data_IF_178007160389
#
_entry.id   IF_178007160389
#
_cell.length_a   1.000
_cell.length_b   1.000
_cell.length_c   1.000
_cell.angle_alpha   90.00
_cell.angle_beta   90.00
_cell.angle_gamma   90.00
#
_symmetry.space_group_name_H-M   'P 1'
#
loop_
_entity.id
_entity.type
_entity.pdbx_description
1 polymer ?
#
# COMPACT_ATOMS: atom_id res chain seq x y z
N UNK A 1 29.72 5.08 9.73
CA UNK A 1 29.10 5.06 8.73
C UNK A 1 28.29 6.70 8.15
N UNK A 2 28.56 7.02 7.18
CA UNK A 2 28.45 7.86 6.20
C UNK A 2 27.06 7.90 5.30
N UNK A 3 25.83 8.38 5.91
CA UNK A 3 25.20 7.94 5.30
C UNK A 3 24.83 8.94 3.53
N UNK A 4 24.94 7.69 2.54
CA UNK A 4 24.92 8.30 1.35
C UNK A 4 23.36 8.28 0.74
N UNK A 5 22.55 9.53 0.44
CA UNK A 5 21.74 9.45 -0.43
C UNK A 5 21.53 8.13 -1.14
N UNK A 6 20.05 7.57 -1.41
CA UNK A 6 20.00 7.10 -2.65
C UNK A 6 20.02 7.29 -3.58
N UNK A 7 20.58 6.72 -4.65
CA UNK A 7 20.50 7.15 -6.39
C UNK A 7 18.60 7.76 -6.38
N UNK A 8 18.39 8.59 -7.77
CA UNK A 8 17.25 8.93 -8.12
C UNK A 8 16.22 8.00 -8.48
N UNK A 9 16.99 6.83 -8.89
CA UNK A 9 15.73 5.89 -9.07
C UNK A 9 15.25 5.17 -8.48
N UNK A 10 16.15 4.92 -7.13
CA UNK A 10 15.49 4.07 -5.81
C UNK A 10 14.49 5.36 -5.56
N UNK A 11 14.84 6.71 -5.25
CA UNK A 11 13.57 7.36 -5.26
C UNK A 11 12.66 7.20 -5.54
N UNK A 12 12.66 7.27 -6.91
CA UNK A 12 11.41 7.17 -7.80
C UNK A 12 10.60 5.77 -7.78
N UNK A 13 11.07 4.60 -7.36
CA UNK A 13 10.50 3.50 -7.31
C UNK A 13 10.01 3.95 -5.73
N UNK A 14 10.48 4.27 -5.21
CA UNK A 14 9.87 4.18 -3.80
C UNK A 14 8.21 4.91 -3.58
N UNK A 15 8.61 6.10 -4.24
CA UNK A 15 7.35 7.16 -4.67
C UNK A 15 5.86 6.94 -5.50
N UNK A 16 6.70 6.16 -6.31
CA UNK A 16 5.74 5.61 -7.34
C UNK A 16 5.03 4.52 -6.84
N UNK A 17 5.77 3.50 -5.82
CA UNK A 17 4.51 2.56 -5.12
C UNK A 17 3.63 3.36 -4.40
N UNK A 18 4.03 4.19 -3.44
CA UNK A 18 2.97 4.91 -2.90
C UNK A 18 1.91 5.17 -3.59
N UNK A 19 2.16 5.91 -4.66
CA UNK A 19 1.02 6.61 -5.92
C UNK A 19 0.49 5.14 -6.33
N UNK A 20 0.71 4.31 -6.52
CA UNK A 20 0.22 3.28 -7.44
C UNK A 20 -0.89 2.15 -6.63
N UNK A 21 0.18 2.16 -5.16
CA UNK A 21 -0.79 1.85 -3.92
C UNK A 21 -2.08 2.55 -3.20
N UNK A 22 -2.04 3.72 -3.59
CA UNK A 22 -3.15 4.65 -2.92
C UNK A 22 -4.33 4.76 -4.40
N UNK A 23 -4.10 4.47 -5.38
CA UNK A 23 -5.02 5.01 -6.66
C UNK A 23 -5.15 3.18 -7.01
N UNK A 24 -4.67 2.09 -6.96
CA UNK A 24 -4.97 0.90 -6.88
C UNK A 24 -6.15 0.16 -5.58
N UNK A 25 -5.49 0.93 -4.76
CA UNK A 25 -6.60 0.19 -2.87
C UNK A 25 -7.68 1.43 -3.19
N UNK A 26 -7.77 2.52 -3.94
CA UNK A 26 -9.57 3.39 -4.06
C UNK A 26 -10.05 1.95 -5.44
N UNK A 27 -9.52 1.67 -6.43
CA UNK A 27 -10.01 0.87 -7.67
C UNK A 27 -10.64 -0.44 -6.97
N UNK A 28 -9.82 -1.28 -6.24
CA UNK A 28 -10.08 -2.54 -5.51
C UNK A 28 -11.56 -1.97 -4.43
N UNK A 29 -11.42 -1.23 -3.49
CA UNK A 29 -12.41 -0.33 -2.86
C UNK A 29 -13.92 -0.96 -3.63
N UNK A 30 -13.38 0.03 -4.66
CA UNK A 30 -14.84 0.65 -5.46
C UNK A 30 -15.39 -0.94 -6.07
N UNK A 31 -14.38 -1.61 -6.56
CA UNK A 31 -14.64 -3.23 -7.49
C UNK A 31 -15.40 -4.13 -6.32
N UNK A 32 -14.59 -3.67 -5.08
CA UNK A 32 -15.58 -4.85 -3.88
C UNK A 32 -16.78 -4.26 -3.32
N UNK A 33 -17.28 -3.02 -3.74
CA UNK A 33 -18.63 -2.69 -3.22
C UNK A 33 -18.24 -1.83 -1.95
N UNK A 34 -17.04 -2.01 -1.19
CA UNK A 34 -16.43 -1.16 -0.10
C UNK A 34 -16.92 0.44 -0.14
N UNK A 35 -16.74 0.85 -1.49
CA UNK A 35 -16.44 2.48 -1.47
C UNK A 35 -17.43 3.10 -3.04
N UNK A 36 -17.85 3.88 -2.84
CA UNK A 36 -18.71 4.22 -4.00
C UNK A 36 -17.92 5.74 -4.38
N UNK A 37 -18.50 6.06 -6.06
CA UNK A 37 -17.75 7.47 -6.25
C UNK A 37 -18.32 8.21 -5.47
N UNK A 38 -19.58 8.52 -5.24
CA UNK A 38 -19.98 9.87 -4.75
C UNK A 38 -19.22 9.71 -3.18
N UNK A 39 -18.68 8.83 -2.43
CA UNK A 39 -18.07 8.80 -1.52
C UNK A 39 -16.38 9.37 -1.71
N UNK A 40 -15.83 9.11 -2.81
CA UNK A 40 -14.57 9.72 -3.40
C UNK A 40 -14.77 11.59 -3.71
N UNK A 41 -16.51 11.75 -3.20
CA UNK A 41 -16.29 13.01 -3.64
C UNK A 41 -15.89 13.85 -2.30
N UNK A 42 -15.90 13.27 -1.06
CA UNK A 42 -15.71 13.19 0.03
C UNK A 42 -14.31 13.90 0.37
N UNK A 43 -13.29 13.35 -0.32
CA UNK A 43 -12.26 13.91 -0.43
C UNK A 43 -12.11 14.86 -1.56
N UNK A 44 -11.58 15.95 -1.17
CA UNK A 44 -11.30 17.49 -1.92
C UNK A 44 -10.44 16.85 -3.90
N UNK A 45 -9.47 16.23 -3.13
CA UNK A 45 -8.65 15.78 -4.65
C UNK A 45 -9.69 15.48 -5.26
N UNK A 46 -10.23 14.04 -5.14
CA UNK A 46 -10.74 13.11 -5.95
C UNK A 46 -12.08 13.98 -6.24
N UNK A 47 -12.46 14.76 -5.63
CA UNK A 47 -14.10 15.94 -5.77
C UNK A 47 -13.80 16.34 -7.06
N UNK A 48 -12.43 17.27 -7.24
CA UNK A 48 -12.13 18.30 -8.36
C UNK A 48 -12.14 17.10 -9.24
N UNK A 49 -11.39 16.26 -9.27
CA UNK A 49 -11.54 15.30 -10.57
C UNK A 49 -12.49 15.29 -10.95
N UNK A 50 -13.26 14.80 -10.53
CA UNK A 50 -14.92 14.23 -10.68
C UNK A 50 -15.63 15.33 -11.27
N UNK A 51 -15.99 16.57 -10.66
CA UNK A 51 -16.44 17.80 -11.38
C UNK A 51 -16.12 18.35 -12.32
N UNK A 52 -14.07 18.25 -12.87
CA UNK A 52 -14.40 18.60 -13.95
C UNK A 52 -14.26 17.40 -15.20
N UNK A 53 -14.13 16.22 -15.34
CA UNK A 53 -14.61 14.99 -15.67
C UNK A 53 -16.16 15.10 -16.17
N UNK A 54 -16.90 15.47 -15.22
CA UNK A 54 -18.72 15.65 -15.10
C UNK A 54 -18.73 16.67 -16.42
N UNK A 55 -17.80 17.85 -16.15
CA UNK A 55 -17.88 19.01 -16.92
C UNK A 55 -17.74 19.15 -18.17
N UNK A 56 -16.68 17.99 -18.30
CA UNK A 56 -15.89 17.77 -19.90
C UNK A 56 -16.92 16.71 -20.47
N UNK A 57 -17.41 15.62 -20.18
CA UNK A 57 -18.13 14.70 -20.52
C UNK A 57 -19.46 14.54 -19.92
N UNK A 58 -21.08 15.19 -20.73
CA UNK A 58 -21.88 14.99 -19.86
C UNK A 58 -23.07 13.91 -19.08
N UNK A 59 -22.45 12.94 -20.30
CA UNK A 59 -23.02 11.86 -20.05
C UNK A 59 -22.25 10.51 -19.63
N UNK A 60 -21.28 10.39 -18.92
CA UNK A 60 -20.31 9.71 -18.60
C UNK A 60 -20.80 8.83 -17.50
N UNK A 61 -20.81 6.92 -17.27
CA UNK A 61 -21.29 6.24 -16.88
C UNK A 61 -20.41 6.35 -15.59
N UNK A 62 -20.77 5.34 -15.08
CA UNK A 62 -20.14 5.32 -13.50
C UNK A 62 -18.60 4.73 -13.60
N UNK A 63 -18.79 3.79 -14.28
CA UNK A 63 -17.65 3.00 -14.89
C UNK A 63 -16.58 3.37 -15.89
N UNK A 64 -16.85 3.77 -16.45
CA UNK A 64 -16.11 5.18 -17.14
C UNK A 64 -15.44 6.16 -16.40
N UNK A 65 -16.20 6.85 -15.53
CA UNK A 65 -15.79 8.01 -14.67
C UNK A 65 -14.57 7.27 -14.07
N UNK A 66 -15.25 6.37 -13.28
CA UNK A 66 -14.20 5.58 -11.69
C UNK A 66 -12.86 4.99 -12.94
N UNK A 67 -12.59 4.58 -14.21
CA UNK A 67 -11.39 4.84 -14.97
C UNK A 67 -10.81 5.63 -15.18
N UNK A 68 -11.34 7.12 -15.88
CA UNK A 68 -10.54 8.29 -15.81
C UNK A 68 -10.34 9.24 -14.91
N UNK A 69 -11.35 8.98 -12.96
CA UNK A 69 -11.11 9.63 -12.04
C UNK A 69 -9.37 9.26 -11.45
N UNK A 70 -9.07 7.62 -12.03
CA UNK A 70 -7.63 7.20 -11.30
C UNK A 70 -6.79 7.24 -12.30
N UNK A 71 -7.08 7.32 -13.40
CA UNK A 71 -6.24 7.94 -14.32
C UNK A 71 -5.53 9.42 -14.24
N UNK A 72 -6.38 10.04 -14.19
CA UNK A 72 -5.92 11.31 -13.82
C UNK A 72 -5.87 11.82 -12.53
N UNK A 73 -5.90 11.10 -11.37
CA UNK A 73 -5.31 10.76 -10.03
C UNK A 73 -3.81 10.63 -10.35
N UNK A 74 -3.63 9.52 -10.60
CA UNK A 74 -2.29 9.26 -11.39
C UNK A 74 -1.71 10.06 -12.13
N UNK A 75 -2.07 10.46 -12.82
CA UNK A 75 -1.47 11.77 -13.73
C UNK A 75 -0.95 13.08 -13.11
N UNK A 76 -1.38 13.08 -12.40
CA UNK A 76 -1.52 14.64 -11.45
C UNK A 76 -0.21 14.31 -10.72
N UNK A 77 -0.41 13.24 -9.58
CA UNK A 77 0.44 12.75 -8.97
C UNK A 77 1.86 12.63 -9.97
N UNK A 78 1.92 12.58 -10.71
CA UNK A 78 2.83 11.70 -11.62
C UNK A 78 3.94 13.01 -12.21
N UNK A 79 2.92 14.23 -12.66
CA UNK A 79 3.49 15.46 -13.13
C UNK A 79 3.67 15.93 -12.10
N UNK A 80 3.09 16.17 -10.91
CA UNK A 80 3.47 17.02 -9.44
C UNK A 80 4.98 16.66 -8.81
N UNK A 81 5.16 15.09 -8.79
CA UNK A 81 6.84 14.21 -8.42
C UNK A 81 7.50 14.98 -9.30
N UNK A 82 7.39 14.77 -10.27
CA UNK A 82 8.20 15.12 -12.01
C UNK A 82 8.62 16.83 -11.48
N UNK A 83 7.70 17.58 -11.64
CA UNK A 83 8.21 19.57 -11.57
C UNK A 83 8.55 19.66 -10.04
N UNK A 84 8.26 18.87 -9.25
CA UNK A 84 9.19 19.08 -8.11
C UNK A 84 10.53 18.96 -8.02
N UNK A 85 10.64 17.47 -8.39
CA UNK A 85 11.84 16.73 -8.25
C UNK A 85 13.11 17.93 -9.26
N UNK A 86 12.48 18.23 -10.41
CA UNK A 86 12.88 18.69 -11.59
C UNK A 86 13.73 20.35 -10.44
N UNK A 87 12.63 20.99 -10.03
CA UNK A 87 13.16 21.98 -8.81
C UNK A 87 14.12 21.41 -7.96
N UNK A 88 13.74 20.80 -7.01
CA UNK A 88 14.33 19.72 -5.63
C UNK A 88 16.10 20.01 -6.21
N UNK A 89 16.32 19.10 -7.60
CA UNK A 89 17.49 18.82 -8.04
C UNK A 89 18.62 20.53 -8.53
N UNK A 90 17.61 21.36 -9.10
CA UNK A 90 17.97 22.38 -9.93
C UNK A 90 18.53 23.59 -8.20
N UNK A 91 17.72 22.78 -7.13
CA UNK A 91 17.60 23.64 -5.98
C UNK A 91 18.87 23.89 -5.17
N UNK A 92 19.21 22.32 -5.21
CA UNK A 92 20.35 21.74 -4.40
C UNK A 92 21.84 21.88 -5.31
N UNK A 93 21.68 22.29 -6.48
CA UNK A 93 23.06 22.19 -7.19
C UNK A 93 23.44 20.74 -8.25
N UNK A 94 22.61 19.78 -8.27
CA UNK A 94 23.32 18.38 -7.94
C UNK A 94 23.39 18.24 -9.89
N UNK A 95 24.62 18.03 -9.86
CA UNK A 95 24.93 18.39 -11.24
C UNK A 95 25.83 16.62 -11.76
N UNK A 96 26.04 15.30 -10.86
CA UNK A 96 26.81 14.01 -10.83
C UNK A 96 25.57 12.66 -9.95
N UNK A 97 26.80 11.88 -9.63
CA UNK A 97 26.22 11.23 -8.98
C UNK A 97 26.70 11.45 -7.53
N UNK A 98 27.87 11.93 -7.45
CA UNK A 98 28.57 12.14 -6.55
C UNK A 98 27.88 13.41 -5.39
N UNK A 99 27.69 14.37 -5.83
CA UNK A 99 26.88 15.39 -5.79
C UNK A 99 25.36 15.15 -5.14
N UNK A 100 24.73 14.10 -5.58
CA UNK A 100 23.62 13.24 -5.37
C UNK A 100 23.94 12.48 -3.95
N UNK A 101 24.44 11.60 -3.68
CA UNK A 101 24.89 10.81 -2.82
C UNK A 101 25.52 12.10 -1.30
N UNK A 102 26.08 12.95 -2.01
CA UNK A 102 26.46 13.81 -0.81
C UNK A 102 24.97 14.72 -0.22
N UNK A 103 24.59 14.77 -0.99
CA UNK A 103 22.81 15.47 -0.51
C UNK A 103 22.20 14.69 0.68
N UNK A 104 21.61 15.57 1.18
CA UNK A 104 21.28 14.95 3.37
C UNK A 104 19.95 14.77 2.81
N UNK A 105 18.93 15.36 1.90
CA UNK A 105 17.93 15.23 1.70
C UNK A 105 17.17 14.35 0.24
N UNK A 106 16.56 13.76 0.04
CA UNK A 106 15.86 12.98 -0.82
C UNK A 106 14.85 14.09 -1.84
N UNK A 107 15.55 14.06 -3.11
CA UNK A 107 15.19 15.10 -4.38
C UNK A 107 14.03 14.28 -4.48
N UNK A 108 13.72 13.61 -4.65
CA UNK A 108 12.16 12.71 -5.67
C UNK A 108 11.31 13.06 -4.30
N UNK A 109 10.46 13.86 -4.70
CA UNK A 109 9.40 14.21 -3.55
C UNK A 109 8.28 14.81 -3.94
N UNK A 110 7.09 14.95 -3.28
CA UNK A 110 5.56 15.48 -3.83
C UNK A 110 5.89 17.21 -3.43
N UNK A 111 5.41 18.10 -4.15
CA UNK A 111 5.22 19.28 -3.69
C UNK A 111 4.52 19.24 -2.30
N UNK A 112 4.09 20.13 -1.68
CA UNK A 112 3.79 20.23 -0.25
C UNK A 112 1.96 20.31 -0.32
N UNK A 113 1.44 20.48 -0.85
CA UNK A 113 0.45 20.30 -1.53
C UNK A 113 -0.27 18.90 -2.23
N UNK A 114 0.37 18.32 -2.96
CA UNK A 114 0.17 16.86 -3.08
C UNK A 114 0.69 16.30 -1.91
N UNK A 115 1.78 16.55 -1.48
CA UNK A 115 1.86 15.77 0.08
C UNK A 115 1.05 15.72 1.29
N UNK A 116 0.49 16.90 1.09
CA UNK A 116 -1.61 17.02 1.82
C UNK A 116 -2.16 16.24 1.17
N UNK A 117 -2.11 16.34 -0.01
CA UNK A 117 -3.51 15.37 -0.76
C UNK A 117 -2.82 13.51 -0.31
N UNK A 118 -1.72 13.22 -0.77
CA UNK A 118 -1.84 11.60 -0.63
C UNK A 118 -1.99 11.61 0.89
N UNK A 119 -1.90 12.32 2.02
CA UNK A 119 -1.92 12.06 3.46
C UNK A 119 -3.55 12.21 3.57
N UNK A 120 -4.46 12.95 3.09
CA UNK A 120 -5.97 13.15 2.80
C UNK A 120 -6.38 11.77 2.56
N UNK A 121 -6.18 11.73 1.18
CA UNK A 121 -6.02 10.13 0.91
C UNK A 121 -5.79 9.12 1.61
N UNK A 122 -4.52 8.81 1.71
CA UNK A 122 -4.52 7.77 2.98
C UNK A 122 -5.62 7.63 4.22
N UNK A 123 -5.73 8.70 4.85
CA UNK A 123 -6.62 8.90 5.77
C UNK A 123 -8.16 8.53 5.26
N UNK A 124 -8.50 8.81 4.41
CA UNK A 124 -9.97 8.38 3.77
C UNK A 124 -10.14 7.44 3.49
N UNK A 125 -8.81 6.40 2.80
CA UNK A 125 -9.00 5.10 2.64
C UNK A 125 -8.82 4.68 3.93
N UNK A 126 -7.42 4.63 4.80
CA UNK A 126 -7.76 4.24 6.69
C UNK A 126 -9.56 3.90 6.92
N UNK A 127 -10.14 5.33 6.76
CA UNK A 127 -11.46 5.33 7.82
C UNK A 127 -12.45 4.74 7.04
N UNK A 128 -12.81 4.76 5.71
CA UNK A 128 -13.71 4.36 4.95
C UNK A 128 -13.58 2.76 4.43
N UNK A 129 -12.20 2.37 3.97
CA UNK A 129 -12.23 1.37 3.18
C UNK A 129 -11.79 0.05 4.38
N UNK A 130 -10.26 0.56 4.96
CA UNK A 130 -9.39 -0.17 5.91
C UNK A 130 -10.36 -0.87 7.07
N UNK A 131 -10.92 -0.11 7.63
CA UNK A 131 -11.67 -0.06 8.82
C UNK A 131 -13.02 -0.37 8.57
N UNK A 132 -13.88 -0.55 7.29
CA UNK A 132 -14.87 -1.27 7.14
C UNK A 132 -15.43 -2.51 7.91
N UNK A 133 -16.12 -2.84 8.00
CA UNK A 133 -17.27 -3.33 9.13
C UNK A 133 -16.61 -5.21 8.62
N UNK A 134 -16.86 -5.40 7.34
CA UNK A 134 -16.33 -6.46 6.65
C UNK A 134 -14.80 -6.90 6.65
N UNK A 135 -14.30 -6.23 6.50
CA UNK A 135 -12.72 -6.21 6.53
C UNK A 135 -12.37 -6.51 8.06
N UNK A 136 -12.67 -5.42 9.25
CA UNK A 136 -12.29 -5.76 10.64
C UNK A 136 -12.48 -7.20 10.52
N UNK A 137 -14.03 -7.58 10.45
CA UNK A 137 -14.41 -9.28 10.63
C UNK A 137 -13.28 -10.39 9.91
N UNK A 138 -12.85 -10.02 9.23
CA UNK A 138 -12.11 -10.70 8.07
C UNK A 138 -10.70 -10.65 9.04
N UNK A 139 -9.92 -9.55 9.22
CA UNK A 139 -8.75 -9.18 9.98
C UNK A 139 -8.88 -10.12 11.17
N UNK A 140 -10.29 -10.29 12.28
CA UNK A 140 -10.08 -10.81 13.01
C UNK A 140 -10.16 -12.50 13.33
N UNK A 141 -10.71 -12.74 11.84
CA UNK A 141 -10.59 -14.71 11.51
C UNK A 141 -9.43 -14.81 11.63
N UNK A 142 -8.58 -13.68 10.42
CA UNK A 142 -6.88 -14.47 10.56
C UNK A 142 -6.37 -14.62 11.09
N UNK A 143 -6.11 -12.93 12.44
CA UNK A 143 -5.74 -13.49 13.82
C UNK A 143 -5.78 -14.56 14.52
N UNK A 144 -7.07 -14.66 14.80
CA UNK A 144 -7.25 -15.94 15.53
C UNK A 144 -6.88 -17.47 15.03
N UNK A 145 -7.06 -17.42 13.69
CA UNK A 145 -6.34 -18.94 12.78
C UNK A 145 -4.93 -18.80 13.08
N UNK A 146 -4.26 -17.74 12.53
CA UNK A 146 -2.70 -17.31 12.96
C UNK A 146 -2.12 -18.11 14.35
N UNK A 147 -2.77 -16.79 15.37
CA UNK A 147 -2.63 -17.13 17.05
C UNK A 147 -2.59 -18.37 17.49
N UNK A 148 -3.86 -19.21 16.87
CA UNK A 148 -4.15 -20.45 17.45
C UNK A 148 -3.63 -21.44 16.32
N UNK A 149 -2.84 -21.50 15.21
CA UNK A 149 -1.82 -22.46 14.70
C UNK A 149 -0.41 -22.47 15.35
N UNK A 150 -0.25 -21.03 15.77
CA UNK A 150 0.98 -20.79 16.15
C UNK A 150 1.59 -21.18 17.44
N UNK A 151 0.04 -21.17 18.45
CA UNK A 151 -0.04 -21.99 19.67
C UNK A 151 0.35 -23.33 19.96
N UNK A 152 -0.53 -24.15 18.52
CA UNK A 152 -0.12 -25.32 17.81
C UNK A 152 0.99 -25.71 18.38
N UNK A 153 1.66 -25.36 17.23
CA UNK A 153 3.21 -25.98 17.34
C UNK A 153 3.99 -25.70 17.98
N UNK A 154 3.63 -24.32 19.07
CA UNK A 154 4.50 -23.79 19.89
C UNK A 154 4.38 -25.37 20.82
N UNK A 155 3.41 -25.54 21.49
CA UNK A 155 2.79 -26.50 22.11
C UNK A 155 2.99 -27.64 21.70
N UNK A 156 3.34 -28.33 20.93
CA UNK A 156 3.66 -29.41 20.04
C UNK A 156 4.37 -29.61 18.70
N UNK A 157 5.85 -29.09 19.04
CA UNK A 157 6.73 -29.14 18.00
C UNK A 157 7.12 -30.35 17.26
N UNK A 158 6.48 -31.32 17.34
CA UNK A 158 6.78 -32.45 16.66
C UNK A 158 5.91 -33.23 15.80
N UNK A 159 4.55 -31.94 15.44
CA UNK A 159 3.91 -31.34 14.43
C UNK A 159 4.11 -30.92 13.34
N UNK A 160 5.25 -29.86 13.67
CA UNK A 160 5.88 -29.69 12.23
C UNK A 160 5.93 -30.50 11.15
N UNK A 161 6.38 -30.09 10.02
CA UNK A 161 6.94 -30.97 9.21
C UNK A 161 8.39 -31.40 9.11
N UNK A 162 8.88 -32.56 8.86
CA UNK A 162 10.48 -33.11 9.45
C UNK A 162 11.36 -31.83 9.01
N UNK A 163 11.21 -31.50 7.73
CA UNK A 163 12.25 -30.39 7.29
C UNK A 163 12.07 -29.24 8.53
N UNK A 164 11.29 -28.71 9.10
CA UNK A 164 11.46 -27.53 9.86
C UNK A 164 11.81 -27.88 10.87
N UNK A 165 12.14 -29.22 11.79
CA UNK A 165 12.20 -29.35 13.03
C UNK A 165 14.04 -29.68 13.01
N UNK A 166 14.43 -29.93 11.75
CA UNK A 166 15.96 -29.83 11.21
C UNK A 166 16.78 -28.36 11.02
N UNK A 167 15.93 -27.16 11.40
CA UNK A 167 16.32 -26.04 11.81
C UNK A 167 16.96 -25.20 12.70
N UNK A 168 18.14 -25.52 12.66
CA UNK A 168 18.74 -25.36 14.16
C UNK A 168 18.46 -23.45 14.48
N UNK A 169 17.28 -23.10 15.04
CA UNK A 169 17.08 -22.25 15.22
C UNK A 169 15.98 -22.20 16.44
N UNK A 170 16.06 -20.97 17.20
CA UNK A 170 14.89 -20.64 18.38
C UNK A 170 13.75 -21.10 17.96
N UNK A 171 12.95 -22.15 18.82
CA UNK A 171 11.07 -22.86 17.98
C UNK A 171 10.42 -21.74 17.59
N UNK A 172 10.57 -21.06 18.14
CA UNK A 172 9.20 -19.58 17.93
C UNK A 172 9.30 -19.23 16.20
N UNK A 173 10.93 -18.91 16.10
CA UNK A 173 11.46 -18.13 14.71
C UNK A 173 10.57 -19.45 13.86
N UNK A 174 11.09 -20.75 13.74
CA UNK A 174 10.97 -21.73 13.10
C UNK A 174 9.32 -21.70 13.00
N UNK A 175 8.76 -21.71 14.39
CA UNK A 175 6.86 -21.34 13.77
C UNK A 175 6.89 -20.45 12.96
N UNK A 176 7.00 -19.22 13.09
CA UNK A 176 7.08 -17.83 12.53
C UNK A 176 7.47 -17.95 10.98
N UNK A 177 8.17 -18.77 10.81
CA UNK A 177 8.88 -18.35 9.00
C UNK A 177 7.71 -19.59 8.20
N UNK A 178 7.78 -20.88 9.19
CA UNK A 178 6.47 -21.92 8.58
C UNK A 178 4.82 -21.71 8.60
N UNK A 179 4.60 -20.98 9.22
CA UNK A 179 3.31 -20.28 9.40
C UNK A 179 3.15 -18.72 8.75
N UNK A 180 4.08 -18.40 8.73
CA UNK A 180 4.44 -17.17 7.37
C UNK A 180 4.42 -17.52 6.14
N UNK A 181 4.92 -18.72 5.62
CA UNK A 181 4.73 -19.15 4.30
C UNK A 181 3.97 -20.20 4.02
N UNK A 182 3.07 -19.79 5.17
CA UNK A 182 1.05 -20.98 4.62
C UNK A 182 0.82 -19.71 3.63
N UNK A 183 -0.30 -20.24 2.29
CA UNK A 183 -0.70 -19.65 1.64
C UNK A 183 -2.51 -19.14 2.83
N UNK A 184 -3.32 -18.38 2.58
CA UNK A 184 -4.58 -18.45 3.25
C UNK A 184 -5.37 -19.66 3.44
N UNK A 185 -4.81 -20.29 1.98
CA UNK A 185 -6.05 -21.60 1.90
C UNK A 185 -5.63 -22.33 2.92
N UNK A 186 -4.43 -22.84 3.13
CA UNK A 186 -3.57 -23.96 3.41
C UNK A 186 -3.97 -23.75 4.92
N UNK A 187 -3.44 -22.44 5.52
CA UNK A 187 -3.98 -22.12 6.94
C UNK A 187 -4.80 -22.44 7.20
N UNK A 188 -6.06 -21.79 6.52
CA UNK A 188 -7.33 -22.09 6.58
C UNK A 188 -7.78 -23.59 7.00
N UNK A 189 -7.58 -24.22 6.24
CA UNK A 189 -7.99 -25.61 5.89
C UNK A 189 -6.74 -26.24 7.52
N UNK A 190 -5.59 -25.92 7.29
CA UNK A 190 -5.17 -26.72 8.56
C UNK A 190 -5.49 -26.19 10.16
N UNK A 191 -6.25 -25.09 10.10
CA UNK A 191 -6.83 -24.87 11.36
C UNK A 191 -7.80 -25.64 11.46
N UNK A 192 -8.84 -25.53 10.54
CA UNK A 192 -10.10 -26.55 10.59
C UNK A 192 -9.74 -28.61 10.81
N UNK A 193 -9.06 -28.81 10.10
CA UNK A 193 -8.10 -30.20 10.42
C UNK A 193 -8.28 -30.16 12.06
N UNK A 194 -7.41 -29.20 12.70
CA UNK A 194 -6.66 -29.13 14.29
C UNK A 194 -7.85 -29.06 15.08
N UNK A 195 -9.19 -27.86 14.80
CA UNK A 195 -10.14 -26.90 16.06
C UNK A 195 -11.45 -27.97 15.44
N UNK A 196 -12.01 -28.20 14.22
CA UNK A 196 -13.12 -28.64 14.07
C UNK A 196 -13.01 -29.44 13.76
#
# INVERSE_FOLDING_TARGET
MLFRSPLLESQIAAISDDVAYNNHDVEDAIRAGLLTINQLEENDFFKNIILKLKKEYKDIDDKLLMFQVLRNSMSFMIEDIYHQTCMNIKSAGVKNIEDLQNNQSFLVSFSSEMESNSKKIKSFLFDNVYNHKNLVLKRHNVEKIISKLFKYFYNSPNKLPLDWRKIDEPIERVICDYVSGMTDRFASRLFKEIYE
#
